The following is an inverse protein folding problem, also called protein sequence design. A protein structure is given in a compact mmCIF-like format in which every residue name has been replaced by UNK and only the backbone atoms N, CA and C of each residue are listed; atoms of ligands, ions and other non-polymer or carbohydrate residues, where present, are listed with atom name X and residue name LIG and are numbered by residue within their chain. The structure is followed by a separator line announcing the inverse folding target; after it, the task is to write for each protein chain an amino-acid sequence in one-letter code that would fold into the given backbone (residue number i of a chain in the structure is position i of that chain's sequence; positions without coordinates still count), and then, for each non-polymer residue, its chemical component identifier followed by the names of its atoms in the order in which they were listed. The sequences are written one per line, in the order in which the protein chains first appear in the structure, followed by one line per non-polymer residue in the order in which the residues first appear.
data_IF_220192527992
#
_entry.id   IF_220192527992
#
_cell.length_a   1.000
_cell.length_b   1.000
_cell.length_c   1.000
_cell.angle_alpha   90.00
_cell.angle_beta   90.00
_cell.angle_gamma   90.00
#
_symmetry.space_group_name_H-M   'P 1'
#
loop_
_entity.id
_entity.type
_entity.pdbx_description
1 polymer ?
#
# COMPACT_ATOMS: atom_id res chain seq x y z
N UNK A 1 -2.19 -3.33 0.61
CA UNK A 1 -0.90 -2.98 1.35
C UNK A 1 -0.65 -2.78 2.29
N UNK A 2 0.19 -2.16 3.03
CA UNK A 2 0.68 -1.56 4.07
C UNK A 2 1.22 0.06 4.09
N UNK A 3 0.40 1.45 5.17
CA UNK A 3 1.44 2.29 4.60
C UNK A 3 1.71 2.54 6.30
N UNK A 4 3.16 2.54 6.45
CA UNK A 4 3.90 2.91 7.76
C UNK A 4 4.23 4.32 8.20
N UNK A 5 4.09 4.69 9.01
CA UNK A 5 4.24 6.29 9.58
C UNK A 5 4.23 6.45 10.67
N UNK A 6 4.63 7.76 11.11
CA UNK A 6 5.42 7.89 12.49
C UNK A 6 3.75 7.84 13.18
N UNK A 7 3.90 7.97 14.89
CA UNK A 7 2.57 7.65 15.79
C UNK A 7 1.92 9.33 15.68
N UNK A 8 2.19 10.19 15.44
CA UNK A 8 1.47 11.38 15.38
C UNK A 8 0.99 11.42 14.41
N UNK A 9 1.10 11.20 12.90
CA UNK A 9 0.70 11.68 11.80
C UNK A 9 -0.63 10.12 11.51
N UNK A 10 -0.16 8.63 12.27
CA UNK A 10 -1.23 7.46 11.48
C UNK A 10 -2.60 8.09 11.98
N UNK A 11 -3.21 8.51 12.88
CA UNK A 11 -4.53 9.34 12.82
C UNK A 11 -5.47 9.21 11.82
N UNK A 12 -4.79 10.70 11.19
CA UNK A 12 -4.83 11.26 10.16
C UNK A 12 -4.66 10.69 8.74
N UNK A 13 -3.54 9.91 8.92
CA UNK A 13 -3.46 9.07 7.50
C UNK A 13 -4.63 7.90 7.66
N UNK A 14 -5.08 7.57 8.37
CA UNK A 14 -5.89 6.08 8.83
C UNK A 14 -7.49 7.20 8.23
N UNK A 15 -7.74 8.55 8.72
CA UNK A 15 -8.92 9.17 7.85
C UNK A 15 -8.86 8.85 6.31
N UNK A 16 -7.56 9.32 5.87
CA UNK A 16 -7.13 9.76 4.52
C UNK A 16 -8.02 7.98 3.87
N UNK A 17 -6.77 7.66 4.29
CA UNK A 17 -6.90 5.81 3.75
C UNK A 17 -8.10 5.39 3.90
N UNK A 18 -9.11 5.01 4.51
CA UNK A 18 -10.42 4.84 5.20
C UNK A 18 -11.61 5.59 3.83
N UNK A 19 -11.02 6.60 3.53
CA UNK A 19 -11.96 7.77 2.31
C UNK A 19 -11.59 6.38 1.27
N UNK A 20 -10.31 6.81 0.72
CA UNK A 20 -9.57 6.27 -0.31
C UNK A 20 -9.82 4.66 -0.26
N UNK A 21 -10.00 3.73 0.58
CA UNK A 21 -10.67 2.27 0.52
C UNK A 21 -11.81 2.61 0.19
N UNK A 22 -12.98 3.30 0.57
CA UNK A 22 -14.49 3.59 0.14
C UNK A 22 -14.70 3.52 -1.22
N UNK A 23 -14.02 4.73 -1.95
CA UNK A 23 -13.73 5.82 -3.20
C UNK A 23 -13.60 4.70 -4.44
N UNK A 24 -12.09 4.43 -4.14
CA UNK A 24 -11.10 3.42 -5.18
C UNK A 24 -10.99 1.85 -4.94
N UNK A 25 -11.70 1.65 -3.86
CA UNK A 25 -12.24 -0.10 -3.75
C UNK A 25 -10.81 -0.33 -3.56
N UNK A 26 -9.70 0.36 -2.67
CA UNK A 26 -8.29 -0.38 -2.26
C UNK A 26 -8.49 -0.81 -1.17
N UNK A 27 -7.65 -1.72 -0.51
CA UNK A 27 -7.07 -2.39 0.55
C UNK A 27 -5.84 -1.86 1.05
N UNK A 28 -6.00 -0.95 1.45
CA UNK A 28 -4.63 0.01 2.05
C UNK A 28 -4.79 0.11 3.98
N UNK A 29 -4.22 -0.27 4.72
CA UNK A 29 -4.06 -0.16 6.40
C UNK A 29 -2.89 0.73 6.32
N UNK A 30 -2.83 1.47 7.68
CA UNK A 30 -1.94 2.47 8.46
C UNK A 30 -1.45 1.52 9.22
N UNK A 31 -0.14 1.45 9.61
CA UNK A 31 0.93 1.03 10.35
C UNK A 31 1.65 2.05 10.99
N UNK A 32 1.56 2.74 12.53
CA UNK A 32 1.86 3.26 13.19
C UNK A 32 3.25 2.88 14.00
N UNK A 33 4.50 3.80 13.41
CA UNK A 33 5.75 3.22 13.91
C UNK A 33 5.92 4.09 14.67
N UNK A 34 6.31 3.42 15.87
CA UNK A 34 7.18 3.76 17.22
C UNK A 34 8.76 4.37 16.86
N UNK A 35 8.89 5.69 17.36
CA UNK A 35 10.38 5.72 17.08
C UNK A 35 11.19 5.55 17.88
N UNK A 36 11.86 4.50 17.90
CA UNK A 36 12.68 4.06 19.69
C UNK A 36 13.79 4.07 19.70
N UNK A 37 14.65 4.91 17.82
CA UNK A 37 16.00 5.46 17.93
C UNK A 37 16.25 6.71 18.83
N UNK A 38 14.84 7.75 18.49
CA UNK A 38 14.81 8.71 19.51
C UNK A 38 14.78 8.96 20.94
N UNK A 39 14.43 7.99 21.26
CA UNK A 39 13.89 7.45 22.57
C UNK A 39 11.85 8.17 22.99
N UNK A 40 11.70 7.35 22.16
CA UNK A 40 10.01 7.60 21.73
C UNK A 40 9.28 9.28 22.07
N UNK A 41 9.68 10.05 22.28
CA UNK A 41 9.19 11.06 22.13
C UNK A 41 9.00 12.30 21.03
N UNK A 42 9.56 11.47 20.42
CA UNK A 42 9.37 12.36 18.79
C UNK A 42 8.83 11.03 18.01
N UNK A 43 7.51 11.60 17.80
CA UNK A 43 6.68 10.44 16.73
C UNK A 43 6.94 11.27 15.43
N UNK A 44 7.32 11.85 15.06
CA UNK A 44 7.48 12.76 13.55
C UNK A 44 7.85 11.62 12.56
N UNK A 45 7.21 11.48 11.99
CA UNK A 45 7.97 10.20 10.61
C UNK A 45 8.83 10.39 10.16
N UNK A 46 9.69 11.76 9.46
CA UNK A 46 11.24 12.16 9.46
C UNK A 46 11.96 11.84 9.89
N UNK A 47 11.43 11.41 11.49
CA UNK A 47 13.28 10.52 12.40
C UNK A 47 12.98 9.48 12.50
N UNK A 48 12.32 8.48 11.85
CA UNK A 48 12.35 7.08 11.96
C UNK A 48 13.35 6.72 11.37
N UNK A 49 14.03 5.49 11.28
CA UNK A 49 15.03 4.90 11.37
C UNK A 49 14.91 3.31 10.63
N UNK A 50 15.62 2.93 10.06
CA UNK A 50 15.71 1.28 9.54
C UNK A 50 15.23 0.48 10.72
N UNK A 51 15.76 0.51 11.91
CA UNK A 51 15.47 -0.35 12.91
C UNK A 51 14.00 0.05 13.43
N UNK A 52 13.48 0.93 13.29
CA UNK A 52 12.43 1.03 13.64
C UNK A 52 10.89 0.35 12.61
N UNK A 53 11.17 0.53 11.48
CA UNK A 53 10.69 -0.47 10.31
C UNK A 53 10.47 -1.89 10.49
N UNK A 54 11.82 -1.93 10.93
CA UNK A 54 11.78 -3.45 10.78
C UNK A 54 11.42 -4.05 12.16
N UNK A 55 11.35 -3.40 13.05
CA UNK A 55 10.47 -3.81 14.08
C UNK A 55 8.80 -4.16 13.78
N UNK A 56 8.41 -2.86 13.37
CA UNK A 56 7.14 -3.10 12.89
C UNK A 56 6.92 -4.08 11.72
N UNK A 57 7.87 -4.65 11.31
CA UNK A 57 7.93 -5.83 9.70
C UNK A 57 6.31 -6.68 10.11
N UNK A 58 6.49 -6.92 11.35
CA UNK A 58 5.41 -8.12 11.74
C UNK A 58 3.61 -7.73 11.81
N UNK A 59 3.87 -6.59 11.66
CA UNK A 59 2.17 -5.93 11.26
C UNK A 59 2.20 -5.13 9.31
N UNK A 60 2.95 -5.37 9.25
CA UNK A 60 3.06 -5.21 7.57
C UNK A 60 2.06 -6.71 7.04
N UNK A 61 0.92 -6.20 5.93
CA UNK A 61 0.33 -7.59 5.68
C UNK A 61 0.09 -6.18 3.80
N UNK A 62 -0.75 -7.58 3.01
CA UNK A 62 -0.69 -7.44 1.72
C UNK A 62 0.34 -7.46 0.95
N UNK A 63 0.66 -7.05 -0.15
CA UNK A 63 1.97 -7.00 -1.58
C UNK A 63 2.35 -6.16 -1.12
N UNK A 64 2.51 -5.61 -0.87
CA UNK A 64 3.69 -3.91 -0.79
C UNK A 64 3.39 -3.43 0.73
N UNK A 65 4.64 -2.26 1.07
CA UNK A 65 4.40 -1.64 1.90
C UNK A 65 5.16 -0.49 1.66
N UNK A 66 4.42 0.61 2.38
CA UNK A 66 4.92 2.51 1.70
C UNK A 66 5.53 3.12 2.78
N UNK A 67 6.67 3.47 2.87
CA UNK A 67 7.17 4.11 3.86
C UNK A 67 7.27 5.62 3.72
N UNK A 68 7.20 6.85 4.60
CA UNK A 68 7.48 8.44 4.05
C UNK A 68 8.60 8.20 3.70
N UNK A 69 9.03 9.08 2.67
CA UNK A 69 10.16 9.39 1.97
C UNK A 69 10.98 10.24 2.76
N UNK A 70 10.36 11.29 3.47
CA UNK A 70 11.18 12.03 4.46
C UNK A 70 12.23 11.26 5.28
N UNK A 71 11.96 9.64 5.59
CA UNK A 71 12.77 9.07 6.40
C UNK A 71 14.04 8.78 5.87
N UNK A 72 14.44 9.03 4.03
CA UNK A 72 15.57 9.12 3.79
C UNK A 72 16.15 10.29 3.58
N UNK A 73 17.60 10.95 3.92
CA UNK A 73 18.92 11.38 3.40
C UNK A 73 18.14 11.69 2.06
N UNK A 74 17.64 13.07 1.75
CA UNK A 74 17.54 13.52 0.26
C UNK A 74 18.63 12.94 -0.82
N UNK A 75 19.90 12.89 -0.82
CA UNK A 75 21.10 12.73 -1.37
C UNK A 75 21.69 11.29 -1.84
N UNK A 76 21.32 10.61 -0.92
CA UNK A 76 22.18 9.08 -0.37
C UNK A 76 21.18 8.09 0.13
N UNK A 77 19.88 7.98 -0.10
CA UNK A 77 19.00 7.32 -0.04
C UNK A 77 19.28 6.08 1.56
N UNK A 78 19.66 7.00 2.13
CA UNK A 78 19.59 6.16 3.74
C UNK A 78 19.37 7.31 4.30
N UNK A 79 18.97 5.67 5.82
CA UNK A 79 18.41 6.73 6.83
C UNK A 79 19.17 7.01 8.17
N UNK A 80 18.70 7.90 8.99
CA UNK A 80 19.40 8.01 9.81
C UNK A 80 20.36 7.63 10.45
N UNK A 81 19.98 6.24 11.07
CA UNK A 81 20.95 5.32 11.47
C UNK A 81 22.08 5.19 10.36
N UNK A 82 22.21 5.34 9.36
CA UNK A 82 22.85 5.19 8.07
C UNK A 82 22.87 3.81 7.31
N UNK A 83 21.58 3.04 7.90
CA UNK A 83 20.83 1.61 6.99
C UNK A 83 21.10 2.47 5.32
N UNK A 84 21.43 1.80 3.94
CA UNK A 84 21.22 1.86 3.23
C UNK A 84 19.76 1.64 2.51
N UNK A 85 19.08 2.24 2.42
CA UNK A 85 17.86 1.69 1.49
C UNK A 85 17.70 0.38 1.20
N UNK A 86 18.92 -0.11 0.06
CA UNK A 86 18.71 -1.47 -0.89
C UNK A 86 18.81 -2.13 0.08
N UNK A 87 19.59 -2.12 1.59
CA UNK A 87 19.78 -3.07 2.62
C UNK A 87 18.27 -3.45 3.75
N UNK A 88 18.42 -2.50 3.46
CA UNK A 88 17.06 -2.29 4.54
C UNK A 88 15.39 -3.03 3.95
N UNK A 89 15.63 -2.43 2.42
CA UNK A 89 14.40 -3.65 1.69
C UNK A 89 14.33 -4.90 1.71
N UNK A 90 16.32 -5.60 1.79
CA UNK A 90 16.04 -7.27 1.80
C UNK A 90 15.55 -7.90 3.46
N UNK A 91 14.83 -6.90 4.12
CA UNK A 91 14.95 -7.05 5.27
C UNK A 91 13.05 -7.65 5.59
N UNK A 92 12.47 -7.49 4.35
CA UNK A 92 10.84 -7.50 4.04
C UNK A 92 10.51 -8.65 3.14
N UNK A 93 9.53 -9.15 3.06
CA UNK A 93 9.17 -10.14 2.62
C UNK A 93 8.49 -9.76 0.97
N UNK A 94 7.70 -8.53 1.46
CA UNK A 94 7.01 -7.50 0.46
C UNK A 94 8.13 -6.21 -0.48
N UNK A 95 7.18 -6.01 -1.67
CA UNK A 95 8.24 -4.56 -1.89
C UNK A 95 7.58 -3.54 -1.03
N UNK A 96 8.68 -2.85 -0.66
CA UNK A 96 9.30 -1.42 0.20
C UNK A 96 9.19 -0.30 -1.03
N UNK A 97 7.99 0.36 -1.02
CA UNK A 97 8.30 2.03 -1.75
C UNK A 97 8.18 3.34 -0.48
N UNK A 98 9.30 4.21 -0.80
CA UNK A 98 9.60 5.25 -0.73
C UNK A 98 8.77 5.90 -1.20
N UNK A 99 7.13 6.82 -0.68
CA UNK A 99 6.86 7.78 -1.14
C UNK A 99 6.54 9.31 -0.12
N UNK A 100 6.28 10.14 -1.23
CA UNK A 100 5.49 10.96 -0.11
C UNK A 100 4.05 11.14 -0.52
N UNK A 101 3.61 11.94 -0.58
CA UNK A 101 2.23 12.90 -0.27
C UNK A 101 1.67 12.13 -2.07
N UNK A 102 2.97 13.07 -2.92
CA UNK A 102 2.30 13.08 -4.63
C UNK A 102 2.82 11.61 -5.07
N UNK A 103 3.73 11.21 -4.45
CA UNK A 103 4.02 9.83 -4.65
C UNK A 103 2.78 8.78 -5.04
N UNK A 104 2.02 8.88 -3.40
CA UNK A 104 1.02 8.16 -3.08
C UNK A 104 -0.10 8.37 -4.52
N UNK A 105 -0.38 9.39 -4.08
CA UNK A 105 -1.43 10.10 -5.31
C UNK A 105 -1.18 9.51 -6.76
N UNK A 106 -0.03 9.30 -7.06
CA UNK A 106 0.31 9.44 -8.45
C UNK A 106 0.24 7.36 -8.53
N UNK A 107 0.97 6.96 -7.40
CA UNK A 107 0.61 5.18 -7.54
C UNK A 107 -0.92 5.14 -7.58
N UNK A 108 -1.54 5.44 -6.71
CA UNK A 108 -3.32 5.14 -6.98
C UNK A 108 -3.32 5.66 -8.31
N UNK A 109 -3.32 6.80 -8.84
CA UNK A 109 -3.85 7.13 -10.52
C UNK A 109 -3.23 5.96 -11.13
N UNK A 110 -2.24 5.37 -11.29
CA UNK A 110 -1.85 4.87 -12.40
C UNK A 110 -2.71 3.29 -12.15
N UNK A 111 -2.87 3.09 -10.81
CA UNK A 111 -3.72 1.70 -10.55
C UNK A 111 -5.03 1.81 -11.00
N UNK A 112 -5.63 3.03 -11.04
CA UNK A 112 -6.60 3.27 -11.77
C UNK A 112 -6.51 3.33 -13.48
N UNK A 113 -5.65 3.75 -13.89
CA UNK A 113 -5.32 3.22 -15.23
C UNK A 113 -4.94 2.68 -15.79
N UNK A 114 -4.85 1.50 -14.87
CA UNK A 114 -4.88 -0.25 -15.43
C UNK A 114 -6.24 -0.48 -15.68
N UNK A 115 -6.89 -0.52 -17.09
CA UNK A 115 -8.20 -1.13 -16.84
C UNK A 115 -7.93 -2.86 -16.65
N UNK A 116 -8.91 -2.98 -15.91
CA UNK A 116 -9.00 -4.71 -15.68
C UNK A 116 -8.97 -5.22 -16.96
N UNK A 117 -8.17 -5.84 -17.17
CA UNK A 117 -8.35 -6.70 -18.47
C UNK A 117 -10.01 -7.53 -18.76
N UNK A 118 -10.24 -6.89 -19.06
CA UNK A 118 -12.11 -7.52 -19.39
C UNK A 118 -11.58 -9.11 -20.22
N UNK A 119 -11.46 -9.89 -19.38
CA UNK A 119 -11.45 -10.96 -19.62
C UNK A 119 -12.24 -12.21 -19.10
N UNK A 120 -13.56 -12.31 -19.93
CA UNK A 120 -13.76 -13.61 -20.63
C UNK A 120 -15.24 -13.46 -19.89
N UNK A 121 -16.41 -12.75 -20.99
CA UNK A 121 -18.04 -13.32 -21.42
C UNK A 121 -18.09 -14.14 -22.73
N UNK A 122 -17.53 -14.52 -22.42
CA UNK A 122 -17.88 -15.33 -24.05
C UNK A 122 -18.73 -16.62 -23.68
N UNK A 123 -18.62 -16.93 -22.55
CA UNK A 123 -19.57 -18.16 -22.38
C UNK A 123 -21.38 -17.81 -22.41
N UNK A 124 -21.56 -16.23 -22.29
CA UNK A 124 -22.97 -16.00 -21.64
C UNK A 124 -23.85 -15.86 -23.21
N UNK A 125 -23.14 -16.25 -24.30
CA UNK A 125 -23.83 -16.35 -25.86
C UNK A 125 -24.50 -17.47 -26.23
N UNK A 126 -24.56 -18.64 -25.52
CA UNK A 126 -24.90 -20.55 -26.10
C UNK A 126 -26.34 -20.66 -25.57
N UNK A 127 -27.16 -19.70 -24.69
CA UNK A 127 -28.71 -20.38 -24.25
C UNK A 127 -29.75 -19.32 -24.82
N UNK A 128 -30.23 -19.28 -25.92
CA UNK A 128 -31.72 -19.17 -26.11
C UNK A 128 -31.77 -19.72 -27.90
N UNK A 129 -32.07 -20.97 -28.11
CA UNK A 129 -32.80 -21.22 -29.38
C UNK A 129 -34.05 -22.15 -28.61
N UNK A 130 -34.74 -21.81 -28.35
CA UNK A 130 -36.14 -22.23 -28.18
C UNK A 130 -36.55 -23.54 -28.18
N UNK A 131 -37.46 -23.71 -27.03
CA UNK A 131 -38.49 -25.13 -26.76
C UNK A 131 -39.39 -24.81 -27.46
N UNK A 132 -39.73 -25.93 -28.88
CA UNK A 132 -40.83 -26.39 -29.47
C UNK A 132 -41.22 -27.59 -28.93
N UNK A 133 -42.69 -27.82 -28.35
CA UNK A 133 -43.64 -28.64 -27.83
C UNK A 133 -44.09 -29.03 -28.97
N UNK A 134 -44.25 -30.91 -28.86
CA UNK A 134 -44.40 -31.98 -29.84
C UNK A 134 -46.09 -31.28 -30.45
N UNK A 135 -46.19 -31.35 -31.61
CA UNK A 135 -47.80 -31.65 -31.94
C UNK A 135 -48.01 -32.42 -31.91
N UNK A 136 -49.88 -32.24 -31.54
CA UNK A 136 -50.84 -33.52 -31.32
C UNK A 136 -52.04 -32.90 -32.28
N UNK A 137 -51.65 -33.98 -33.49
CA UNK A 137 -53.20 -34.26 -34.51
C UNK A 137 -54.19 -33.37 -35.21
#
# INVERSE_FOLDING_TARGET
GTILTGEIFAPEMRKIIVRMNREIGTDLHVVAVKNEYFGGDVGVAGLLTAGDFIKAKHEIRGDFAIIPHNVLKSDEMIFLDGTHFDGFKKEFDVPIHALDVDGLIKMIADAESQPLQTNDFSFLNERHRVVDFPNVS
#
